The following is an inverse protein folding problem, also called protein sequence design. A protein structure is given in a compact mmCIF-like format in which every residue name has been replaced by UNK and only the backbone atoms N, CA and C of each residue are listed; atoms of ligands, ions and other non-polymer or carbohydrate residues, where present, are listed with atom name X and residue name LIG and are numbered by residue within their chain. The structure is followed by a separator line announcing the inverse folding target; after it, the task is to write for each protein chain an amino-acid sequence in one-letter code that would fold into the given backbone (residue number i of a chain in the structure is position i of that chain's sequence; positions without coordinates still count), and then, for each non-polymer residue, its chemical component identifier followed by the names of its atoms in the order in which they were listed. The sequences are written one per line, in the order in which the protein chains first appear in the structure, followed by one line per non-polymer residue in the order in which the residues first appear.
data_IF_372190933649
#
_entry.id   IF_372190933649
#
_cell.length_a   1.000
_cell.length_b   1.000
_cell.length_c   1.000
_cell.angle_alpha   90.00
_cell.angle_beta   90.00
_cell.angle_gamma   90.00
#
_symmetry.space_group_name_H-M   'P 1'
#
loop_
_entity.id
_entity.type
_entity.pdbx_description
1 polymer ?
#
# COMPACT_ATOMS: atom_id res chain seq x y z
N UNK A 1 7.78 23.69 -55.84
CA UNK A 1 6.69 22.91 -55.29
C UNK A 1 6.44 22.74 -54.15
N UNK A 2 5.25 23.68 -53.61
CA UNK A 2 4.89 24.32 -52.34
C UNK A 2 3.78 23.47 -51.92
N UNK A 3 4.06 22.43 -50.66
CA UNK A 3 2.77 21.86 -50.38
C UNK A 3 3.29 21.84 -48.56
N UNK A 4 2.22 22.60 -48.08
CA UNK A 4 0.87 22.93 -47.54
C UNK A 4 0.71 22.31 -46.58
N UNK A 5 0.87 22.30 -45.22
CA UNK A 5 0.61 22.29 -44.12
C UNK A 5 -0.92 22.89 -43.60
N UNK A 6 -1.49 21.42 -43.04
CA UNK A 6 -2.97 22.35 -42.63
C UNK A 6 -2.67 22.30 -41.43
N UNK A 7 -3.46 23.22 -40.60
CA UNK A 7 -3.61 23.09 -39.05
C UNK A 7 -5.13 22.94 -38.95
N UNK A 8 -5.34 21.96 -38.24
CA UNK A 8 -6.45 21.32 -36.98
C UNK A 8 -6.32 21.68 -36.57
N UNK A 9 -7.36 22.44 -35.91
CA UNK A 9 -7.56 23.43 -34.56
C UNK A 9 -8.48 22.76 -33.94
N UNK A 10 -8.00 22.23 -32.66
CA UNK A 10 -8.58 21.49 -31.63
C UNK A 10 -9.48 22.78 -30.54
N UNK A 11 -10.98 22.25 -30.88
CA UNK A 11 -12.01 22.99 -30.18
C UNK A 11 -11.49 22.46 -28.61
N UNK A 12 -11.44 23.92 -28.03
CA UNK A 12 -11.76 24.04 -26.36
C UNK A 12 -13.39 23.82 -26.10
N UNK A 13 -13.51 22.57 -25.23
CA UNK A 13 -14.86 22.83 -24.36
C UNK A 13 -14.73 23.01 -23.06
N UNK A 14 -15.40 23.74 -22.60
CA UNK A 14 -15.64 24.31 -21.25
C UNK A 14 -15.61 23.55 -20.01
N UNK A 15 -14.87 23.87 -18.85
CA UNK A 15 -14.78 23.06 -17.66
C UNK A 15 -16.42 23.25 -17.10
N UNK A 16 -16.18 21.74 -16.56
CA UNK A 16 -17.64 21.33 -15.73
C UNK A 16 -17.54 21.75 -14.05
N UNK A 17 -18.02 22.33 -13.80
CA UNK A 17 -17.83 22.87 -12.13
C UNK A 17 -18.21 21.75 -11.19
N UNK A 18 -17.05 22.07 -10.36
CA UNK A 18 -17.12 20.66 -9.26
C UNK A 18 -18.14 20.99 -7.91
N UNK A 19 -19.09 19.65 -7.22
CA UNK A 19 -19.80 19.87 -6.52
C UNK A 19 -19.21 20.03 -5.24
N UNK A 20 -19.42 20.72 -3.89
CA UNK A 20 -18.67 21.02 -2.83
C UNK A 20 -18.21 20.30 -1.96
N UNK A 21 -18.00 20.59 -1.24
CA UNK A 21 -17.10 19.69 -0.40
C UNK A 21 -18.21 19.38 1.15
N UNK A 22 -18.51 18.15 1.05
CA UNK A 22 -19.18 17.83 2.20
C UNK A 22 -18.51 17.95 3.57
N UNK A 23 -18.83 18.28 4.44
CA UNK A 23 -18.63 18.61 5.91
C UNK A 23 -18.77 17.37 6.67
N UNK A 24 -17.96 16.47 7.11
CA UNK A 24 -17.75 15.18 7.87
C UNK A 24 -18.35 15.67 9.36
N UNK A 25 -19.15 15.05 9.90
CA UNK A 25 -19.63 15.30 11.55
C UNK A 25 -18.68 14.51 12.03
N UNK A 26 -18.35 14.53 13.13
CA UNK A 26 -17.46 13.75 14.48
C UNK A 26 -18.24 13.24 15.45
N UNK A 27 -19.29 13.46 15.09
CA UNK A 27 -20.17 13.35 16.78
C UNK A 27 -20.91 11.90 16.65
N UNK A 28 -19.67 10.50 17.20
CA UNK A 28 -20.17 9.68 17.72
C UNK A 28 -19.16 8.41 18.11
N UNK A 29 -19.02 8.99 19.33
CA UNK A 29 -18.19 7.79 20.60
C UNK A 29 -18.42 8.23 21.90
N UNK A 30 -19.06 8.80 22.18
CA UNK A 30 -19.63 9.01 23.38
C UNK A 30 -20.16 7.70 24.35
N UNK A 31 -19.40 6.96 25.43
CA UNK A 31 -19.41 5.54 26.15
C UNK A 31 -19.87 6.40 27.31
N UNK A 32 -21.61 6.03 27.56
CA UNK A 32 -22.15 6.38 28.37
C UNK A 32 -21.85 5.13 29.58
N UNK A 33 -20.81 5.38 30.76
CA UNK A 33 -21.00 4.30 31.63
C UNK A 33 -22.49 5.08 32.63
N UNK A 34 -23.32 3.75 32.37
CA UNK A 34 -24.66 3.85 32.95
C UNK A 34 -24.39 3.42 34.62
N UNK A 35 -24.08 4.42 35.58
CA UNK A 35 -23.81 3.72 36.99
C UNK A 35 -25.70 3.65 37.50
N UNK A 36 -26.00 2.50 37.55
CA UNK A 36 -27.33 2.12 38.24
C UNK A 36 -27.04 2.54 39.82
N UNK A 37 -27.77 3.82 40.25
CA UNK A 37 -27.75 4.13 41.32
C UNK A 37 -28.70 2.97 42.11
N UNK A 38 -28.54 2.30 43.41
CA UNK A 38 -29.04 1.78 43.94
C UNK A 38 -29.89 2.87 45.33
N UNK A 39 -30.93 2.36 45.72
CA UNK A 39 -31.80 3.31 46.08
C UNK A 39 -31.74 3.50 47.80
N UNK A 40 -32.13 4.60 48.19
CA UNK A 40 -32.01 5.48 49.51
C UNK A 40 -33.19 4.66 50.12
N UNK A 41 -33.29 3.36 51.23
CA UNK A 41 -34.53 3.03 51.16
C UNK A 41 -33.73 2.81 52.86
N UNK A 42 -34.37 3.59 53.79
CA UNK A 42 -34.46 3.50 55.54
C UNK A 42 -35.23 2.08 56.06
N UNK A 43 -34.32 2.03 56.41
CA UNK A 43 -34.32 0.07 57.21
C UNK A 43 -33.33 -0.43 58.01
N UNK A 44 -33.59 -0.08 59.41
CA UNK A 44 -32.51 -0.81 59.67
C UNK A 44 -32.59 -2.22 60.05
N UNK A 45 -32.10 -2.97 59.45
CA UNK A 45 -31.69 -4.21 59.71
C UNK A 45 -30.35 -4.72 59.53
N UNK A 46 -29.84 -5.24 60.51
CA UNK A 46 -28.56 -5.95 60.85
C UNK A 46 -28.14 -7.20 59.73
N UNK A 47 -27.75 -6.66 58.69
CA UNK A 47 -27.62 -7.90 57.71
C UNK A 47 -26.07 -8.36 57.93
N UNK A 48 -25.66 -9.78 58.00
CA UNK A 48 -24.70 -10.44 58.59
C UNK A 48 -24.21 -10.47 57.31
N UNK A 49 -22.78 -10.06 57.46
CA UNK A 49 -21.59 -10.06 56.52
C UNK A 49 -21.31 -11.79 56.43
N UNK A 50 -22.17 -12.63 55.45
CA UNK A 50 -21.43 -13.81 55.02
C UNK A 50 -20.37 -13.37 54.10
N UNK A 51 -19.34 -13.86 54.48
CA UNK A 51 -17.90 -14.08 53.33
C UNK A 51 -18.12 -15.47 52.87
N UNK A 52 -18.70 -15.64 52.17
CA UNK A 52 -18.59 -16.72 51.02
C UNK A 52 -18.27 -15.93 49.71
N UNK A 53 -16.94 -16.47 49.05
CA UNK A 53 -16.58 -18.10 49.20
C UNK A 53 -16.60 -17.74 47.47
N UNK A 54 -14.62 -17.79 47.05
CA UNK A 54 -14.05 -18.20 46.03
C UNK A 54 -14.85 -17.47 44.97
N UNK A 55 -14.23 -16.35 44.58
CA UNK A 55 -14.52 -15.52 43.01
C UNK A 55 -13.30 -16.88 42.04
N UNK A 56 -14.18 -16.93 41.25
CA UNK A 56 -13.96 -17.95 40.01
C UNK A 56 -13.24 -16.47 39.30
N UNK A 57 -11.95 -16.48 39.46
CA UNK A 57 -10.72 -15.53 38.75
C UNK A 57 -11.12 -15.98 37.24
N UNK A 58 -12.30 -15.91 36.54
CA UNK A 58 -12.39 -16.05 34.85
C UNK A 58 -12.60 -14.63 34.69
N UNK A 59 -11.45 -13.92 34.41
CA UNK A 59 -10.92 -12.55 33.63
C UNK A 59 -10.88 -13.14 32.11
N UNK A 60 -11.86 -13.34 31.41
CA UNK A 60 -11.69 -13.71 29.99
C UNK A 60 -11.11 -12.37 29.31
N UNK A 61 -9.80 -12.11 29.42
CA UNK A 61 -9.20 -11.39 28.46
C UNK A 61 -9.40 -11.79 26.88
N UNK A 62 -10.87 -11.13 26.52
CA UNK A 62 -11.51 -10.76 25.16
C UNK A 62 -10.81 -9.79 25.08
N UNK A 63 -9.46 -9.16 24.87
CA UNK A 63 -9.22 -7.87 24.45
C UNK A 63 -9.34 -8.25 22.84
N UNK A 64 -9.71 -8.45 22.34
CA UNK A 64 -10.08 -8.06 20.79
C UNK A 64 -9.04 -7.49 20.18
N UNK A 65 -8.01 -7.86 19.99
CA UNK A 65 -6.45 -7.01 19.38
C UNK A 65 -7.70 -6.59 17.95
N UNK A 66 -8.10 -6.05 18.01
CA UNK A 66 -9.07 -5.26 16.34
C UNK A 66 -7.57 -4.55 16.05
N UNK A 67 -6.49 -4.94 15.69
CA UNK A 67 -5.03 -4.86 14.81
C UNK A 67 -5.80 -4.07 13.67
N UNK A 68 -5.51 -2.79 13.41
CA UNK A 68 -6.43 -2.15 12.04
C UNK A 68 -6.08 -3.17 11.20
N UNK A 69 -6.46 -3.64 10.36
CA UNK A 69 -6.32 -4.34 8.79
C UNK A 69 -5.89 -2.62 8.02
N UNK A 70 -4.81 -2.92 7.85
CA UNK A 70 -4.38 -1.82 7.21
C UNK A 70 -4.70 -2.30 5.99
N UNK A 71 -5.06 -2.08 4.99
CA UNK A 71 -5.53 -2.13 3.76
C UNK A 71 -4.27 -2.26 2.90
N UNK A 72 -3.86 -3.35 2.40
CA UNK A 72 -2.58 -4.56 2.38
C UNK A 72 -1.96 -3.55 1.07
N UNK A 73 -1.16 -2.53 1.75
CA UNK A 73 -0.28 -1.68 0.57
C UNK A 73 0.50 -2.40 -0.28
N UNK A 74 0.08 -3.33 -1.93
CA UNK A 74 0.13 -4.13 -2.31
C UNK A 74 1.91 -3.24 -2.97
N UNK A 75 1.71 -2.32 -2.94
CA UNK A 75 3.37 -1.11 -3.05
C UNK A 75 3.65 -0.54 -1.56
N UNK A 76 4.79 -0.69 -0.98
CA UNK A 76 5.55 0.48 0.02
C UNK A 76 6.64 1.02 -0.39
N UNK A 77 7.29 2.06 0.39
CA UNK A 77 8.46 2.33 0.07
C UNK A 77 9.54 1.79 0.42
N UNK A 78 10.54 1.54 -1.03
CA UNK A 78 11.85 0.52 -0.70
C UNK A 78 13.08 1.29 -0.73
N UNK A 79 13.88 0.78 -0.15
CA UNK A 79 14.88 1.47 -0.30
C UNK A 79 15.71 2.02 -1.21
N UNK A 80 16.80 2.99 -1.50
CA UNK A 80 17.43 3.40 -2.45
C UNK A 80 18.25 2.36 -3.22
N UNK A 81 18.52 2.47 -4.09
CA UNK A 81 19.26 1.46 -4.95
C UNK A 81 20.10 2.48 -6.51
N UNK A 82 20.95 1.69 -6.19
CA UNK A 82 22.21 3.24 -7.06
C UNK A 82 21.62 4.16 -6.97
N UNK A 83 21.42 5.07 -6.27
CA UNK A 83 21.11 6.33 -5.91
C UNK A 83 19.44 7.03 -6.42
N UNK A 84 19.18 5.68 -6.86
CA UNK A 84 17.40 5.78 -7.24
C UNK A 84 16.39 5.55 -6.18
N UNK A 85 15.36 6.39 -6.16
CA UNK A 85 14.47 5.89 -4.75
C UNK A 85 13.47 4.92 -5.33
N UNK A 86 12.98 4.32 -4.43
CA UNK A 86 12.43 2.74 -4.92
C UNK A 86 10.49 2.86 -4.38
N UNK A 87 10.17 1.77 -4.77
CA UNK A 87 8.92 1.28 -4.72
C UNK A 87 8.95 -0.75 -4.28
N UNK A 88 8.71 -1.02 -3.36
CA UNK A 88 8.42 -2.63 -3.60
C UNK A 88 6.91 -3.12 -3.60
N UNK A 89 7.07 -3.99 -4.71
CA UNK A 89 5.66 -4.70 -4.52
C UNK A 89 5.92 -6.36 -3.64
N UNK A 90 4.93 -5.11 -2.79
CA UNK A 90 4.99 -6.70 -1.55
C UNK A 90 4.09 -8.49 -2.10
N UNK A 91 3.86 -8.58 -3.16
CA UNK A 91 3.27 -9.63 -3.72
C UNK A 91 4.48 -10.40 -4.41
N UNK A 92 5.48 -9.72 -5.43
CA UNK A 92 6.41 -10.22 -6.07
C UNK A 92 7.63 -10.50 -5.70
N UNK A 93 7.50 -8.97 -4.16
CA UNK A 93 8.89 -9.01 -3.55
C UNK A 93 10.39 -8.08 -4.62
N UNK A 94 9.39 -7.35 -5.93
CA UNK A 94 10.88 -6.98 -6.86
C UNK A 94 10.34 -5.32 -6.59
N UNK A 95 11.88 -5.03 -6.08
CA UNK A 95 11.93 -3.08 -6.01
C UNK A 95 11.92 -2.39 -7.43
N UNK A 96 11.13 -1.57 -7.65
CA UNK A 96 10.83 -0.82 -9.20
C UNK A 96 11.52 0.43 -8.49
N UNK A 97 11.95 1.17 -9.91
CA UNK A 97 12.35 2.74 -9.08
C UNK A 97 10.84 3.42 -9.14
N UNK A 98 11.26 4.37 -8.61
CA UNK A 98 9.90 5.40 -8.63
C UNK A 98 10.07 6.25 -9.91
N UNK A 99 8.48 6.31 -10.42
CA UNK A 99 8.07 7.29 -11.50
C UNK A 99 7.97 8.50 -11.72
N UNK A 100 9.26 9.52 -10.82
CA UNK A 100 9.43 10.58 -11.27
C UNK A 100 10.85 10.88 -11.29
N UNK A 101 11.57 9.56 -11.27
CA UNK A 101 12.94 9.70 -10.78
C UNK A 101 13.57 10.34 -12.44
N UNK A 102 12.84 10.44 -14.07
CA UNK A 102 13.11 10.99 -14.81
C UNK A 102 12.10 11.94 -15.68
N UNK A 103 13.16 12.91 -16.32
CA UNK A 103 11.98 13.96 -16.79
C UNK A 103 12.97 14.65 -18.10
N UNK A 104 12.29 15.11 -18.60
CA UNK A 104 12.84 15.54 -20.28
C UNK A 104 14.26 14.27 -20.87
N UNK A 105 13.98 13.38 -20.88
CA UNK A 105 15.50 12.40 -20.94
C UNK A 105 13.57 11.52 -22.07
N UNK A 106 14.72 10.70 -23.00
CA UNK A 106 14.30 9.60 -23.96
C UNK A 106 14.25 8.31 -23.59
N UNK A 107 13.61 7.29 -23.93
CA UNK A 107 13.64 6.35 -23.26
C UNK A 107 14.67 5.46 -23.31
N UNK A 108 15.34 5.58 -24.55
CA UNK A 108 17.09 4.77 -24.66
C UNK A 108 17.69 5.52 -23.74
N UNK A 109 17.43 6.67 -23.39
CA UNK A 109 18.32 7.63 -21.82
C UNK A 109 18.12 6.36 -21.16
N UNK A 110 16.72 6.80 -20.90
CA UNK A 110 16.39 6.47 -19.11
C UNK A 110 17.20 4.81 -19.18
N UNK A 111 16.60 3.98 -19.94
CA UNK A 111 16.72 2.29 -20.01
C UNK A 111 18.62 2.19 -20.11
N UNK A 112 18.95 3.02 -20.13
CA UNK A 112 20.81 2.76 -20.03
C UNK A 112 21.06 3.23 -18.84
N UNK A 113 20.60 4.33 -18.57
CA UNK A 113 21.09 4.78 -17.38
C UNK A 113 20.60 3.52 -15.93
N UNK A 114 19.43 3.43 -16.09
CA UNK A 114 18.61 2.71 -14.93
C UNK A 114 19.65 0.99 -15.31
N UNK A 115 19.96 0.73 -16.09
CA UNK A 115 20.55 -0.40 -16.16
C UNK A 115 22.06 -0.71 -15.91
N UNK A 116 22.59 0.57 -16.49
CA UNK A 116 23.88 0.86 -15.23
C UNK A 116 23.83 1.10 -14.21
N UNK A 117 22.89 1.37 -13.03
CA UNK A 117 22.64 1.42 -12.07
C UNK A 117 22.00 -0.29 -11.47
N UNK A 118 22.15 -1.34 -12.19
CA UNK A 118 21.53 -2.58 -11.69
C UNK A 118 19.91 -2.76 -12.28
N UNK A 119 19.22 -1.96 -12.66
CA UNK A 119 17.90 -2.09 -12.54
C UNK A 119 17.85 -3.32 -13.90
N UNK A 120 16.79 -3.90 -14.16
CA UNK A 120 16.43 -4.86 -15.91
C UNK A 120 14.91 -3.84 -15.87
N UNK A 121 14.83 -3.15 -17.07
CA UNK A 121 13.94 -2.54 -17.99
C UNK A 121 12.44 -3.57 -18.44
N UNK A 122 11.54 -2.91 -17.80
CA UNK A 122 10.44 -3.88 -17.21
C UNK A 122 9.61 -4.28 -18.56
N UNK A 123 9.24 -5.48 -19.14
CA UNK A 123 8.75 -5.95 -20.10
C UNK A 123 6.93 -5.70 -20.18
N UNK A 124 6.27 -5.77 -21.16
CA UNK A 124 4.63 -6.05 -21.16
C UNK A 124 4.69 -6.66 -19.79
N UNK A 125 4.80 -8.52 -19.67
CA UNK A 125 4.25 -9.15 -18.65
C UNK A 125 4.65 -8.48 -17.38
N UNK A 126 5.75 -8.08 -16.92
CA UNK A 126 6.22 -7.41 -15.69
C UNK A 126 5.34 -6.50 -15.26
N UNK A 127 4.85 -5.37 -16.01
CA UNK A 127 3.93 -4.48 -15.96
C UNK A 127 2.29 -4.54 -15.70
N UNK A 128 2.33 -5.50 -16.39
CA UNK A 128 0.83 -6.30 -16.35
C UNK A 128 0.39 -6.95 -14.88
N UNK A 129 1.76 -7.35 -14.30
CA UNK A 129 1.76 -8.41 -13.00
C UNK A 129 1.65 -7.11 -11.82
N UNK A 130 2.68 -5.94 -11.90
CA UNK A 130 2.26 -5.41 -11.14
C UNK A 130 0.82 -4.35 -11.02
N UNK A 131 0.84 -3.94 -11.71
CA UNK A 131 -0.76 -3.09 -12.46
C UNK A 131 -2.11 -4.39 -11.35
N UNK A 132 -1.74 -5.50 -11.88
CA UNK A 132 -2.70 -6.15 -11.56
C UNK A 132 -2.72 -6.47 -9.83
N UNK A 133 -1.90 -5.86 -9.20
CA UNK A 133 -1.89 -6.13 -8.04
C UNK A 133 -2.02 -4.94 -7.29
N UNK A 134 -2.09 -3.95 -8.42
CA UNK A 134 -2.46 -2.49 -7.55
C UNK A 134 -3.85 -1.59 -7.94
N UNK A 135 -5.06 -2.78 -6.99
CA UNK A 135 -6.33 -2.18 -7.76
C UNK A 135 -6.70 -0.63 -7.26
N UNK A 136 -7.03 -0.04 -8.28
CA UNK A 136 -7.87 1.47 -8.39
C UNK A 136 -9.34 2.01 -8.52
N UNK A 137 -10.12 0.82 -7.53
CA UNK A 137 -10.99 0.30 -7.19
C UNK A 137 -11.74 1.62 -6.36
N UNK A 138 -10.89 1.82 -5.79
CA UNK A 138 -11.37 2.94 -4.57
C UNK A 138 -10.04 4.52 -4.94
N UNK A 139 -10.48 5.51 -5.15
CA UNK A 139 -10.14 6.83 -5.42
C UNK A 139 -9.30 6.84 -3.99
N UNK A 140 -9.38 6.63 -2.75
CA UNK A 140 -8.05 6.72 -2.28
C UNK A 140 -7.02 6.13 -2.73
N UNK A 141 -7.16 5.01 -2.73
CA UNK A 141 -5.65 3.73 -3.53
C UNK A 141 -4.76 4.73 -4.42
N UNK A 142 -5.47 5.30 -5.24
CA UNK A 142 -4.63 6.35 -6.18
C UNK A 142 -3.89 7.08 -5.32
N UNK A 143 -3.96 7.77 -4.44
CA UNK A 143 -3.57 8.85 -3.80
C UNK A 143 -2.22 7.86 -3.02
N UNK A 144 -2.78 7.07 -2.56
CA UNK A 144 -1.43 6.23 -1.85
C UNK A 144 -0.55 5.57 -2.82
N UNK A 145 -0.77 5.36 -3.78
CA UNK A 145 -0.02 4.85 -4.74
C UNK A 145 0.96 6.00 -5.61
N UNK A 146 0.47 7.16 -6.23
CA UNK A 146 1.00 8.19 -5.91
C UNK A 146 2.11 8.58 -5.50
N UNK A 147 1.37 8.50 -3.90
CA UNK A 147 2.75 9.02 -3.02
C UNK A 147 4.16 8.37 -2.76
N UNK A 148 3.86 6.79 -3.19
CA UNK A 148 4.66 5.68 -2.84
C UNK A 148 5.83 5.46 -4.44
N UNK A 149 4.87 5.41 -5.40
CA UNK A 149 5.29 5.04 -6.70
C UNK A 149 6.13 6.52 -7.61
N UNK A 150 5.14 7.49 -7.19
CA UNK A 150 5.32 8.56 -7.90
C UNK A 150 4.60 9.32 -9.01
N UNK A 151 4.19 10.42 -8.93
CA UNK A 151 3.12 10.70 -9.97
C UNK A 151 3.68 11.94 -10.87
N UNK A 152 3.41 12.16 -11.91
CA UNK A 152 3.88 12.81 -13.35
C UNK A 152 2.86 14.28 -12.56
N UNK A 153 3.68 14.99 -11.68
CA UNK A 153 2.65 16.56 -11.27
C UNK A 153 2.47 17.61 -11.76
N UNK A 154 2.64 17.39 -13.16
CA UNK A 154 2.06 18.21 -14.09
C UNK A 154 0.15 17.85 -14.98
N UNK A 155 0.50 16.13 -15.03
CA UNK A 155 -0.59 15.92 -15.34
C UNK A 155 -1.98 15.23 -14.77
N UNK A 156 -1.09 14.83 -13.48
CA UNK A 156 -1.84 14.30 -12.10
C UNK A 156 -2.61 12.51 -12.56
N UNK A 157 -1.04 12.10 -13.11
CA UNK A 157 -1.44 10.50 -13.20
C UNK A 157 0.11 9.95 -12.55
N UNK A 158 -0.51 8.29 -12.44
CA UNK A 158 1.04 7.84 -12.18
C UNK A 158 0.79 6.72 -13.78
N UNK A 159 2.01 7.20 -14.19
CA UNK A 159 2.71 6.74 -15.73
C UNK A 159 4.20 6.54 -15.46
N UNK A 160 3.95 5.61 -16.75
CA UNK A 160 5.68 4.97 -17.06
C UNK A 160 5.70 4.60 -18.63
N UNK A 161 7.08 3.89 -18.83
CA UNK A 161 6.95 3.69 -19.92
C UNK A 161 7.80 2.07 -20.24
N UNK A 162 7.57 1.28 -21.04
CA UNK A 162 8.45 0.04 -20.41
C UNK A 162 8.51 -0.81 -21.86
N UNK A 163 9.63 -1.25 -21.63
CA UNK A 163 9.91 -2.49 -23.08
C UNK A 163 9.00 -3.50 -23.76
N UNK A 164 8.88 -3.39 -25.28
CA UNK A 164 8.28 -3.69 -25.67
C UNK A 164 9.34 -4.69 -27.05
N UNK A 165 8.75 -5.95 -27.57
CA UNK A 165 9.34 -6.75 -28.80
C UNK A 165 9.72 -6.43 -30.31
N UNK A 166 9.73 -4.74 -29.97
CA UNK A 166 9.88 -3.52 -31.04
C UNK A 166 11.00 -2.25 -30.63
N UNK A 167 11.90 -2.38 -31.24
CA UNK A 167 13.56 -1.76 -31.16
C UNK A 167 13.26 0.02 -31.56
N UNK A 168 11.65 0.19 -32.38
CA UNK A 168 11.51 1.37 -32.62
C UNK A 168 10.44 1.87 -31.62
N UNK A 169 9.91 1.37 -30.51
CA UNK A 169 8.79 1.76 -29.54
C UNK A 169 8.78 1.79 -28.52
N UNK A 170 8.12 1.95 -27.42
CA UNK A 170 7.70 2.10 -26.19
C UNK A 170 6.44 1.03 -25.98
N UNK A 171 6.09 0.35 -25.08
CA UNK A 171 4.97 0.19 -24.08
C UNK A 171 4.98 1.33 -23.37
N UNK A 172 3.30 1.44 -22.80
CA UNK A 172 3.15 2.46 -21.89
C UNK A 172 2.18 2.00 -21.20
N UNK A 173 1.95 2.30 -19.76
CA UNK A 173 1.46 2.34 -18.51
C UNK A 173 0.83 3.68 -17.80
N UNK A 174 -0.62 4.50 -17.76
CA UNK A 174 -1.02 4.98 -17.04
C UNK A 174 -1.96 4.75 -15.98
N UNK A 175 -2.36 5.59 -15.12
CA UNK A 175 -3.86 5.70 -14.20
C UNK A 175 -3.70 7.78 -14.27
N UNK A 176 -4.95 7.66 -13.59
CA UNK A 176 -5.50 9.05 -13.46
C UNK A 176 -6.44 9.01 -11.98
N UNK A 177 -6.57 10.05 -10.99
CA UNK A 177 -7.27 9.33 -10.21
C UNK A 177 -8.58 9.33 -10.85
N UNK A 178 -9.16 7.81 -9.40
CA UNK A 178 -10.47 7.56 -10.08
C UNK A 178 -10.59 6.86 -11.49
N UNK A 179 -9.49 6.48 -12.47
CA UNK A 179 -9.28 5.66 -13.17
C UNK A 179 -9.04 4.77 -13.00
N UNK A 180 -9.32 3.43 -13.85
CA UNK A 180 -8.47 2.10 -13.67
C UNK A 180 -7.27 2.21 -14.64
N UNK A 181 -6.15 1.53 -14.49
CA UNK A 181 -4.85 1.67 -15.58
C UNK A 181 -5.38 1.18 -16.84
N UNK A 182 -4.67 2.24 -17.49
CA UNK A 182 -4.54 1.88 -19.14
C UNK A 182 -3.04 1.10 -19.43
N UNK A 183 -3.06 0.17 -20.12
CA UNK A 183 -1.64 -0.30 -20.88
C UNK A 183 -1.95 0.05 -22.34
N UNK A 184 -1.04 0.60 -23.12
CA UNK A 184 -0.78 0.35 -24.41
C UNK A 184 0.77 -0.20 -24.93
N UNK A 185 0.84 -0.25 -26.35
CA UNK A 185 2.10 -0.41 -27.09
C UNK A 185 2.03 0.09 -28.46
N UNK A 186 3.39 0.34 -28.61
CA UNK A 186 3.83 1.12 -29.79
C UNK A 186 3.49 2.72 -29.62
N UNK A 187 4.27 3.52 -28.10
CA UNK A 187 3.96 4.84 -28.45
C UNK A 187 5.20 5.35 -28.72
N UNK A 188 5.69 6.23 -29.28
CA UNK A 188 6.59 7.07 -29.84
C UNK A 188 7.39 6.61 -30.49
N UNK A 189 9.13 7.46 -30.65
CA UNK A 189 10.21 6.48 -30.79
C UNK A 189 10.68 6.53 -29.61
N UNK A 190 11.73 5.39 -29.52
CA UNK A 190 12.49 5.44 -28.09
C UNK A 190 13.78 6.15 -27.61
N UNK A 191 13.78 7.40 -28.98
CA UNK A 191 14.79 8.15 -28.87
C UNK A 191 13.95 9.82 -28.59
N UNK A 192 12.74 10.02 -29.32
CA UNK A 192 12.14 10.95 -28.99
C UNK A 192 12.16 11.36 -27.76
N UNK A 193 12.18 12.67 -27.13
CA UNK A 193 11.92 13.55 -25.84
C UNK A 193 10.13 13.72 -26.00
N UNK A 194 9.45 12.93 -25.99
CA UNK A 194 7.82 12.98 -25.68
C UNK A 194 7.72 14.94 -24.97
N UNK A 195 7.29 15.60 -25.99
CA UNK A 195 6.60 16.57 -25.14
C UNK A 195 7.96 17.62 -25.03
N UNK A 196 9.03 17.18 -25.81
CA UNK A 196 10.23 18.08 -25.40
C UNK A 196 9.97 19.15 -24.98
N UNK A 197 10.69 20.06 -23.89
CA UNK A 197 10.94 21.36 -23.56
C UNK A 197 9.58 21.66 -23.17
N UNK A 198 8.62 21.26 -22.46
CA UNK A 198 7.35 21.48 -21.69
C UNK A 198 7.67 20.42 -20.26
N UNK A 199 6.29 21.31 -19.70
CA UNK A 199 6.29 20.51 -18.07
C UNK A 199 5.51 19.13 -18.40
N UNK A 200 5.35 18.87 -19.77
CA UNK A 200 4.40 17.27 -19.29
C UNK A 200 5.46 16.89 -20.16
N UNK A 201 7.24 16.76 -20.33
CA UNK A 201 7.85 16.11 -20.93
C UNK A 201 8.34 14.99 -19.77
N UNK A 202 7.47 14.58 -18.96
CA UNK A 202 7.69 13.66 -17.77
C UNK A 202 7.51 12.32 -18.57
N UNK A 203 8.83 11.99 -19.27
CA UNK A 203 8.95 10.64 -19.58
C UNK A 203 9.70 9.35 -18.21
N UNK A 204 8.98 8.78 -17.87
CA UNK A 204 9.13 7.77 -16.49
C UNK A 204 9.54 6.07 -16.74
N UNK A 205 10.01 5.85 -16.08
CA UNK A 205 10.06 4.08 -16.80
C UNK A 205 9.72 3.14 -15.93
N UNK A 206 9.17 1.82 -16.24
CA UNK A 206 8.99 0.53 -15.05
C UNK A 206 10.38 0.00 -15.60
N UNK A 207 11.10 0.17 -14.40
CA UNK A 207 12.66 -0.66 -14.39
C UNK A 207 12.50 -1.58 -12.57
N UNK A 208 12.96 -2.56 -12.41
CA UNK A 208 13.28 -2.96 -11.09
C UNK A 208 14.76 -3.85 -10.95
N UNK A 209 14.86 -4.22 -9.88
CA UNK A 209 15.44 -4.82 -9.54
C UNK A 209 15.23 -6.23 -8.70
N UNK A 210 15.54 -7.36 -8.58
CA UNK A 210 14.75 -8.51 -8.35
C UNK A 210 15.23 -8.35 -7.57
N UNK A 211 14.63 -8.34 -5.97
CA UNK A 211 14.91 -8.24 -5.04
C UNK A 211 15.52 -9.45 -4.65
N UNK A 212 16.64 -9.96 -3.64
CA UNK A 212 17.05 -11.03 -3.21
C UNK A 212 15.61 -10.92 -2.03
N UNK A 213 14.46 -11.50 -2.19
CA UNK A 213 13.40 -11.19 -0.74
C UNK A 213 14.00 -11.06 0.06
N UNK A 214 13.81 -9.68 1.06
CA UNK A 214 14.95 -9.83 2.26
C UNK A 214 14.41 -10.67 2.24
N UNK A 215 15.22 -11.59 3.45
CA UNK A 215 15.15 -13.28 3.91
C UNK A 215 13.56 -13.44 4.60
N UNK A 216 13.04 -13.54 3.95
CA UNK A 216 11.49 -13.34 4.58
C UNK A 216 11.72 -13.35 6.25
N UNK A 217 11.87 -12.37 6.69
CA UNK A 217 11.41 -12.26 8.32
C UNK A 217 10.80 -13.52 8.70
N UNK A 218 10.58 -13.80 9.58
CA UNK A 218 9.23 -14.54 9.95
C UNK A 218 8.04 -14.07 10.21
N UNK A 219 6.87 -13.95 9.22
CA UNK A 219 5.88 -12.70 9.53
C UNK A 219 5.46 -12.81 10.50
N UNK A 220 4.35 -11.99 11.32
CA UNK A 220 4.52 -11.46 12.40
C UNK A 220 3.35 -12.78 13.07
N UNK A 221 3.05 -13.65 12.16
CA UNK A 221 2.08 -14.50 12.44
C UNK A 221 2.96 -15.80 12.86
N UNK A 222 4.63 -15.54 12.28
CA UNK A 222 5.24 -16.69 12.87
C UNK A 222 5.71 -16.29 14.39
N UNK A 223 6.04 -15.48 14.36
CA UNK A 223 6.22 -15.09 15.58
C UNK A 223 5.03 -14.97 17.00
N UNK A 224 3.85 -14.79 16.18
CA UNK A 224 3.10 -15.31 16.89
C UNK A 224 2.59 -16.39 17.42
N UNK A 225 2.58 -17.29 16.77
CA UNK A 225 2.75 -19.15 16.53
C UNK A 225 3.66 -19.57 17.60
N UNK A 226 5.13 -19.11 17.44
CA UNK A 226 6.19 -19.19 18.42
C UNK A 226 5.41 -18.88 20.03
N UNK A 227 4.87 -17.64 20.06
CA UNK A 227 4.86 -16.87 21.89
C UNK A 227 3.71 -18.07 22.13
N UNK A 228 2.38 -18.38 21.19
CA UNK A 228 1.61 -19.38 21.84
C UNK A 228 2.11 -20.86 21.48
N UNK A 229 2.95 -21.35 20.71
CA UNK A 229 3.70 -22.31 21.20
C UNK A 229 4.44 -22.38 22.30
N UNK A 230 5.14 -21.84 22.77
CA UNK A 230 5.76 -21.85 24.19
C UNK A 230 4.76 -21.34 25.29
N UNK A 231 3.79 -20.84 24.88
CA UNK A 231 3.13 -20.46 25.98
C UNK A 231 2.23 -21.43 26.46
N UNK A 232 1.80 -22.87 25.24
CA UNK A 232 0.72 -23.90 25.49
C UNK A 232 1.58 -24.67 26.48
N UNK A 233 2.92 -24.44 25.59
CA UNK A 233 4.25 -25.95 25.98
C UNK A 233 4.13 -25.37 27.75
N UNK A 234 4.59 -24.03 28.13
CA UNK A 234 5.06 -23.74 29.66
C UNK A 234 3.69 -23.77 30.37
N UNK A 235 2.67 -23.54 29.69
CA UNK A 235 1.10 -23.74 30.56
C UNK A 235 0.52 -24.88 30.66
N UNK A 236 1.11 -26.10 30.24
CA UNK A 236 1.27 -27.47 30.20
C UNK A 236 1.96 -27.74 31.42
N UNK A 237 3.22 -27.97 31.37
CA UNK A 237 4.30 -27.78 32.51
C UNK A 237 3.62 -26.85 33.70
N UNK A 238 3.12 -26.46 33.94
CA UNK A 238 2.88 -25.85 35.38
C UNK A 238 1.57 -26.84 35.71
N UNK A 239 1.00 -27.08 35.11
CA UNK A 239 -0.23 -28.19 35.32
C UNK A 239 -0.14 -29.80 35.62
N UNK A 240 1.29 -30.18 35.91
CA UNK A 240 2.03 -31.14 36.01
C UNK A 240 2.52 -31.09 37.48
N UNK A 241 1.97 -30.38 38.46
CA UNK A 241 2.58 -30.67 39.71
C UNK A 241 1.92 -31.56 40.54
N UNK A 242 2.32 -32.66 40.57
CA UNK A 242 2.17 -34.05 41.27
C UNK A 242 2.24 -33.52 42.82
N UNK A 243 1.00 -33.43 43.71
CA UNK A 243 0.76 -33.61 45.18
C UNK A 243 1.97 -34.68 45.78
N UNK A 244 3.23 -34.31 46.33
CA UNK A 244 3.72 -35.27 46.96
C UNK A 244 3.34 -35.80 47.44
N UNK A 245 2.56 -37.32 47.54
CA UNK A 245 1.76 -37.66 48.82
C UNK A 245 2.84 -38.10 50.32
N UNK A 246 2.90 -37.45 50.91
CA UNK A 246 3.86 -37.78 52.07
C UNK A 246 3.04 -39.04 52.93
N UNK A 247 3.38 -40.06 52.77
CA UNK A 247 2.97 -41.17 53.62
C UNK A 247 3.48 -41.03 54.64
N UNK A 248 2.87 -41.34 55.65
CA UNK A 248 2.86 -41.41 57.48
C UNK A 248 3.28 -43.04 57.82
#
# INVERSE_FOLDING_TARGET
MIGGRQNSQTILQPAAARPGKGQWNQDACRWHISCSKYGAGTGAGTKECRMLGRLPVAAAVAACLSLPASADAAVVAGPDHGGYATFTDTLTGRSWIRLDSFFNVSFNHMASTVQAAGFTVAGLGDVSALLLSLPLDEPSNWSAYADVMGSAPYRGLIWGAFDIPNPNAMGWGYAYEGAAWTIGTGFGSRDEIQNEGTDEADLNIFAYVSGDAAPAVPEPASWALLITGFGITGFALRRRRVPETTAA
#
